data_IF_222258765459
#
_entry.id   IF_222258765459
#
_cell.length_a   1.000
_cell.length_b   1.000
_cell.length_c   1.000
_cell.angle_alpha   90.00
_cell.angle_beta   90.00
_cell.angle_gamma   90.00
#
_symmetry.space_group_name_H-M   'P 1'
#
loop_
_entity.id
_entity.type
_entity.pdbx_description
1 polymer ?
#
# COMPACT_ATOMS: atom_id res chain seq x y z
N UNK A 1 -21.55 15.82 15.04
CA UNK A 1 -20.96 16.33 13.76
C UNK A 1 -21.56 16.76 12.65
N UNK A 2 -21.11 18.40 12.19
CA UNK A 2 -22.26 18.68 11.24
C UNK A 2 -22.01 18.07 10.08
N UNK A 3 -22.61 17.85 8.93
CA UNK A 3 -22.59 17.29 7.90
C UNK A 3 -21.20 17.79 7.01
N UNK A 4 -21.45 19.56 7.45
CA UNK A 4 -19.76 20.16 6.73
C UNK A 4 -18.58 19.76 7.42
N UNK A 5 -18.75 18.78 8.74
CA UNK A 5 -17.48 18.21 9.25
C UNK A 5 -17.33 16.85 8.71
N UNK A 6 -18.53 16.12 8.66
CA UNK A 6 -18.94 14.77 7.64
C UNK A 6 -17.88 14.59 6.09
N UNK A 7 -18.51 15.55 5.74
CA UNK A 7 -17.61 15.72 4.38
C UNK A 7 -16.03 16.56 4.27
N UNK A 8 -15.75 17.40 5.50
CA UNK A 8 -14.64 17.37 5.54
C UNK A 8 -13.80 16.25 5.90
N UNK A 9 -14.40 15.45 6.74
CA UNK A 9 -13.60 14.39 7.64
C UNK A 9 -13.19 13.09 6.72
N UNK A 10 -13.10 13.48 4.99
CA UNK A 10 -12.90 12.28 4.16
C UNK A 10 -13.10 10.90 4.91
N UNK A 11 -13.51 10.63 5.68
CA UNK A 11 -13.61 8.92 6.61
C UNK A 11 -14.52 8.62 5.80
N UNK A 12 -15.13 8.59 4.69
CA UNK A 12 -16.03 8.02 3.77
C UNK A 12 -16.39 8.63 2.08
N UNK A 13 -15.39 8.14 1.41
CA UNK A 13 -15.48 9.19 0.04
C UNK A 13 -17.26 9.00 -0.64
N UNK A 14 -17.37 7.50 -0.36
CA UNK A 14 -18.33 6.88 -1.21
C UNK A 14 -19.49 7.57 -0.70
N UNK A 15 -19.85 7.36 0.59
CA UNK A 15 -20.97 8.05 1.17
C UNK A 15 -21.16 9.46 0.80
N UNK A 16 -19.64 10.55 1.16
CA UNK A 16 -19.87 12.04 0.28
C UNK A 16 -20.21 12.13 -1.15
N UNK A 17 -19.80 11.12 -1.88
CA UNK A 17 -20.41 10.93 -3.40
C UNK A 17 -21.28 11.08 -3.96
N UNK A 18 -22.32 10.03 -2.70
CA UNK A 18 -23.71 9.73 -3.19
C UNK A 18 -24.54 10.60 -2.40
N UNK A 19 -23.99 12.02 -1.87
CA UNK A 19 -24.88 12.47 -1.12
C UNK A 19 -24.53 13.57 -2.28
N UNK A 20 -23.48 13.95 -2.71
CA UNK A 20 -23.18 14.75 -3.63
C UNK A 20 -23.77 14.52 -5.03
N UNK A 21 -23.93 13.56 -5.12
CA UNK A 21 -24.83 13.55 -6.74
C UNK A 21 -26.76 13.29 -6.06
N UNK A 22 -27.12 12.86 -5.16
CA UNK A 22 -28.06 13.03 -4.76
C UNK A 22 -28.74 14.72 -4.57
N UNK A 23 -27.91 15.43 -3.70
CA UNK A 23 -27.91 16.72 -3.91
C UNK A 23 -27.96 17.54 -5.49
N UNK A 24 -27.14 17.13 -6.30
CA UNK A 24 -27.32 17.96 -7.55
C UNK A 24 -28.11 17.08 -8.42
N UNK A 25 -28.90 15.90 -8.52
CA UNK A 25 -29.96 15.62 -9.08
C UNK A 25 -31.42 16.65 -8.48
N UNK A 26 -31.61 16.86 -7.08
CA UNK A 26 -32.56 17.44 -6.62
C UNK A 26 -32.32 19.11 -6.84
N UNK A 27 -30.79 19.71 -6.63
CA UNK A 27 -30.82 20.52 -7.39
C UNK A 27 -31.44 20.91 -8.82
N UNK A 28 -30.81 20.10 -9.97
CA UNK A 28 -30.78 19.91 -11.49
C UNK A 28 -33.06 20.00 -11.34
N UNK A 29 -33.03 18.79 -10.56
CA UNK A 29 -34.66 18.89 -10.82
C UNK A 29 -35.51 20.28 -10.65
N UNK A 30 -35.18 21.10 -9.33
CA UNK A 30 -35.68 22.31 -9.03
C UNK A 30 -35.46 23.30 -10.40
N UNK A 31 -34.26 23.69 -10.78
CA UNK A 31 -33.72 24.14 -11.75
C UNK A 31 -34.78 24.14 -13.20
N UNK A 32 -34.73 23.31 -13.70
CA UNK A 32 -35.76 22.53 -14.73
C UNK A 32 -36.84 22.56 -14.62
N UNK A 33 -38.01 22.05 -13.43
CA UNK A 33 -38.59 22.34 -13.29
C UNK A 33 -39.63 24.09 -13.43
N UNK A 34 -38.45 24.73 -12.00
CA UNK A 34 -38.38 26.52 -12.51
C UNK A 34 -38.53 27.12 -14.19
N UNK A 35 -37.45 26.68 -14.52
CA UNK A 35 -37.16 26.70 -15.98
C UNK A 35 -38.16 26.42 -16.95
N UNK A 36 -38.82 25.10 -16.64
CA UNK A 36 -40.10 25.01 -17.96
C UNK A 36 -41.18 25.72 -17.06
N UNK A 37 -41.86 26.09 -15.66
CA UNK A 37 -42.60 26.79 -15.28
C UNK A 37 -42.29 28.66 -15.92
N UNK A 38 -41.38 28.86 -16.08
CA UNK A 38 -41.22 29.97 -16.47
C UNK A 38 -41.46 29.86 -18.27
N UNK A 39 -40.89 29.27 -18.96
CA UNK A 39 -41.08 29.16 -20.55
C UNK A 39 -42.55 29.08 -20.49
N UNK A 40 -43.61 27.80 -19.93
CA UNK A 40 -44.75 28.57 -20.20
C UNK A 40 -45.81 29.32 -19.63
N UNK A 41 -45.78 29.90 -18.87
CA UNK A 41 -45.82 31.30 -18.31
C UNK A 41 -45.60 32.52 -19.11
N UNK A 42 -44.14 32.24 -19.82
CA UNK A 42 -43.86 33.91 -20.46
C UNK A 42 -44.23 33.49 -21.76
N UNK A 43 -44.14 32.40 -22.62
CA UNK A 43 -44.87 31.69 -23.91
C UNK A 43 -43.17 31.72 -24.67
N UNK A 44 -42.03 31.58 -24.03
CA UNK A 44 -40.45 32.32 -24.28
C UNK A 44 -39.64 30.74 -23.60
N UNK A 45 -39.27 30.11 -24.75
CA UNK A 45 -38.63 28.78 -25.15
C UNK A 45 -37.54 29.34 -24.84
N UNK A 46 -36.94 30.20 -24.42
CA UNK A 46 -35.01 30.48 -24.13
C UNK A 46 -34.91 30.32 -22.55
N UNK A 47 -36.14 30.51 -21.81
CA UNK A 47 -36.05 29.89 -20.76
C UNK A 47 -35.92 28.43 -20.44
N UNK A 48 -36.27 27.43 -20.80
CA UNK A 48 -36.21 25.84 -20.76
C UNK A 48 -34.56 25.95 -21.24
N UNK A 49 -34.03 26.53 -22.51
CA UNK A 49 -32.93 26.30 -23.13
C UNK A 49 -32.06 26.75 -22.19
N UNK A 50 -32.14 27.89 -21.20
CA UNK A 50 -31.25 28.16 -20.44
C UNK A 50 -31.64 27.47 -19.20
N UNK A 51 -31.85 27.12 -18.89
CA UNK A 51 -32.42 25.59 -18.05
C UNK A 51 -31.56 24.34 -17.97
N UNK A 52 -31.72 24.31 -19.59
CA UNK A 52 -30.80 23.12 -19.44
C UNK A 52 -29.47 23.10 -19.98
N UNK A 53 -28.89 24.50 -19.97
CA UNK A 53 -27.87 24.80 -20.16
C UNK A 53 -27.06 24.81 -18.52
N UNK A 54 -27.78 25.24 -17.38
CA UNK A 54 -27.49 25.64 -15.92
C UNK A 54 -27.87 23.93 -15.42
N UNK A 55 -28.22 22.90 -15.87
CA UNK A 55 -28.96 21.85 -15.59
C UNK A 55 -27.07 21.47 -16.25
N UNK A 56 -26.86 21.16 -17.33
CA UNK A 56 -25.79 20.54 -17.95
C UNK A 56 -24.25 21.13 -16.89
N UNK A 57 -24.52 22.32 -16.83
CA UNK A 57 -23.16 22.94 -15.92
C UNK A 57 -23.14 22.09 -14.76
N UNK A 58 -24.55 22.16 -13.92
CA UNK A 58 -24.41 21.41 -12.72
C UNK A 58 -23.83 19.83 -12.79
N UNK A 59 -24.35 19.14 -13.38
CA UNK A 59 -24.00 18.27 -13.50
C UNK A 59 -23.00 17.41 -14.44
N UNK A 60 -22.25 18.69 -15.13
CA UNK A 60 -20.64 18.86 -15.62
C UNK A 60 -19.82 18.97 -14.35
N UNK A 61 -19.92 20.30 -13.47
CA UNK A 61 -19.26 20.34 -12.18
C UNK A 61 -19.59 19.17 -11.29
N UNK A 62 -20.25 18.61 -11.47
CA UNK A 62 -21.08 17.04 -10.04
C UNK A 62 -19.84 16.62 -10.84
N UNK A 63 -19.72 15.63 -12.06
CA UNK A 63 -18.77 14.92 -12.50
C UNK A 63 -17.68 15.46 -12.17
N UNK A 64 -17.12 16.04 -12.47
CA UNK A 64 -15.78 16.36 -12.55
C UNK A 64 -15.05 16.45 -10.77
N UNK A 65 -16.39 16.76 -10.06
CA UNK A 65 -16.42 16.42 -8.64
C UNK A 65 -15.56 15.28 -7.92
N UNK A 66 -17.05 14.16 -8.77
CA UNK A 66 -16.47 12.82 -7.98
C UNK A 66 -15.26 12.53 -8.67
N UNK A 67 -14.97 12.69 -10.01
CA UNK A 67 -13.92 12.02 -10.86
C UNK A 67 -12.67 12.47 -10.04
N UNK A 68 -12.80 13.56 -9.40
CA UNK A 68 -11.66 13.84 -9.15
C UNK A 68 -11.67 13.48 -7.06
N UNK A 69 -12.29 13.21 -6.81
CA UNK A 69 -12.72 12.66 -5.43
C UNK A 69 -12.34 11.03 -5.38
N UNK A 70 -13.12 10.30 -6.26
CA UNK A 70 -12.72 8.70 -6.51
C UNK A 70 -11.32 8.74 -7.26
N UNK A 71 -10.71 9.29 -8.04
CA UNK A 71 -9.49 9.15 -8.18
C UNK A 71 -8.83 9.00 -7.28
N UNK A 72 -8.20 9.32 -6.30
CA UNK A 72 -7.78 9.66 -4.93
C UNK A 72 -7.81 8.18 -4.55
N UNK A 73 -9.00 7.55 -4.72
CA UNK A 73 -9.61 6.14 -3.99
C UNK A 73 -8.84 4.87 -5.01
N UNK A 74 -8.89 5.79 -6.25
CA UNK A 74 -8.62 4.20 -7.26
C UNK A 74 -6.79 4.59 -7.50
N UNK A 75 -5.79 5.47 -7.27
CA UNK A 75 -4.86 5.56 -7.61
C UNK A 75 -3.89 5.00 -5.81
N UNK A 76 -4.61 4.80 -4.71
CA UNK A 76 -4.20 4.49 -3.40
C UNK A 76 -3.45 5.18 -3.07
N UNK A 77 -4.33 5.62 -1.34
CA UNK A 77 -3.30 6.61 -1.00
C UNK A 77 -2.22 6.40 -0.56
N UNK A 78 -0.89 6.64 -0.38
CA UNK A 78 0.12 6.05 0.24
C UNK A 78 0.05 6.60 1.95
N UNK A 79 1.51 6.32 2.35
CA UNK A 79 1.72 6.69 4.12
C UNK A 79 2.06 8.42 4.04
N UNK A 80 2.26 8.72 4.69
CA UNK A 80 2.57 10.00 4.57
C UNK A 80 4.10 10.14 4.48
N UNK A 81 4.94 10.87 3.91
CA UNK A 81 6.13 10.99 3.77
C UNK A 81 6.77 10.70 4.57
N UNK A 82 6.65 11.15 5.53
CA UNK A 82 7.13 11.51 7.31
C UNK A 82 7.21 9.41 7.75
N UNK A 83 6.10 9.04 7.75
CA UNK A 83 6.08 7.41 7.84
C UNK A 83 6.59 6.66 6.84
N UNK A 84 6.87 6.58 5.85
CA UNK A 84 7.53 5.89 5.06
C UNK A 84 9.14 5.82 4.85
N UNK A 85 9.49 7.28 5.60
CA UNK A 85 10.55 7.56 5.37
C UNK A 85 11.49 7.21 6.82
N UNK A 86 10.52 6.90 7.92
CA UNK A 86 10.99 6.16 8.86
C UNK A 86 11.30 4.91 9.18
N UNK A 87 10.51 4.01 7.79
CA UNK A 87 10.52 2.79 8.17
C UNK A 87 11.63 2.57 7.20
N UNK A 88 11.70 3.43 5.97
CA UNK A 88 13.21 3.28 5.19
C UNK A 88 14.17 3.22 6.00
N UNK A 89 14.63 4.46 6.57
CA UNK A 89 15.37 4.71 7.44
C UNK A 89 15.71 3.32 8.32
N UNK A 90 14.56 3.00 8.94
CA UNK A 90 14.58 2.01 10.15
C UNK A 90 15.02 0.43 9.32
N UNK A 91 14.93 0.09 8.02
CA UNK A 91 15.45 -0.84 7.37
C UNK A 91 16.71 -0.81 6.92
N UNK A 92 17.43 0.55 6.25
CA UNK A 92 18.90 1.04 5.90
C UNK A 92 19.45 0.38 6.81
N UNK A 93 19.11 0.73 8.16
CA UNK A 93 19.77 0.97 9.77
C UNK A 93 20.30 -0.73 9.88
N UNK A 94 19.39 -1.56 9.72
CA UNK A 94 19.98 -2.68 10.21
C UNK A 94 21.04 -3.53 9.08
N UNK A 95 21.55 -4.14 9.97
CA UNK A 95 23.28 -4.75 9.10
C UNK A 95 23.07 -5.96 8.60
N UNK A 96 21.80 -6.41 7.99
CA UNK A 96 21.76 -7.18 6.96
C UNK A 96 21.49 -7.01 5.67
N UNK A 97 20.78 -5.48 6.15
CA UNK A 97 20.74 -4.50 4.47
C UNK A 97 21.47 -3.84 4.41
N UNK A 98 21.75 -4.88 2.59
CA UNK A 98 22.89 -3.26 2.14
C UNK A 98 22.24 -2.36 1.53
N UNK A 99 21.05 -2.56 0.98
CA UNK A 99 20.31 -1.46 0.02
C UNK A 99 18.32 -1.86 0.04
N UNK A 100 18.13 -0.72 0.52
CA UNK A 100 16.47 -0.79 0.13
C UNK A 100 16.10 -0.26 -1.04
N UNK A 101 15.54 -0.84 -2.45
CA UNK A 101 14.98 0.11 -3.36
C UNK A 101 12.96 -0.06 -3.12
N UNK A 102 12.61 0.97 -4.29
CA UNK A 102 11.79 1.12 -4.44
C UNK A 102 10.55 0.57 -3.36
N UNK A 103 10.92 0.98 -2.21
CA UNK A 103 9.70 1.66 -0.66
C UNK A 103 8.41 2.25 -1.33
N UNK A 104 7.44 1.36 -1.36
CA UNK A 104 6.14 2.23 -1.67
C UNK A 104 4.95 2.13 -0.51
N UNK A 105 4.01 1.93 -0.28
CA UNK A 105 2.76 1.90 0.34
C UNK A 105 1.31 2.33 -0.57
N UNK A 106 0.67 1.20 -0.49
CA UNK A 106 -0.86 1.51 -0.81
C UNK A 106 -2.35 1.57 0.24
N UNK A 107 -3.11 2.43 0.37
CA UNK A 107 -4.12 1.93 1.10
C UNK A 107 -5.00 1.03 0.50
N UNK A 108 -5.27 -0.29 0.98
CA UNK A 108 -6.28 -1.14 0.84
C UNK A 108 -7.52 -0.75 1.37
N UNK A 109 -7.88 -0.09 1.90
CA UNK A 109 -9.19 0.29 2.62
C UNK A 109 -9.23 1.56 4.21
N UNK A 110 -10.21 2.00 4.49
CA UNK A 110 -10.02 3.44 5.00
C UNK A 110 -8.77 3.13 6.37
N UNK A 111 -7.80 3.43 6.28
CA UNK A 111 -6.36 3.98 7.16
C UNK A 111 -5.80 2.13 7.57
N UNK A 112 -6.23 0.95 6.37
CA UNK A 112 -5.51 0.14 6.21
C UNK A 112 -4.09 0.08 5.41
N UNK A 113 -2.93 -0.34 5.37
CA UNK A 113 -2.06 0.06 4.39
C UNK A 113 -0.97 -1.36 4.47
N UNK A 114 -1.28 -1.45 3.03
CA UNK A 114 0.22 -2.63 2.25
C UNK A 114 1.14 -1.59 2.08
N UNK A 115 2.47 -2.42 2.77
CA UNK A 115 4.04 -1.75 2.45
C UNK A 115 4.65 -2.56 1.46
N UNK A 116 5.11 -2.26 1.04
CA UNK A 116 5.83 -3.25 -0.49
C UNK A 116 7.55 -2.54 -0.51
N UNK A 117 8.83 -3.37 -0.24
CA UNK A 117 10.27 -2.97 -0.49
C UNK A 117 10.86 -3.87 -1.23
N UNK A 118 11.78 -3.75 -1.97
CA UNK A 118 12.90 -4.45 -2.56
C UNK A 118 14.28 -4.18 -1.66
N UNK A 119 14.67 -5.24 -0.96
CA UNK A 119 15.78 -5.41 -0.46
C UNK A 119 16.91 -6.06 -1.16
N UNK A 120 18.15 -5.49 -0.61
CA UNK A 120 19.24 -6.21 -1.43
C UNK A 120 19.80 -6.19 -0.07
N UNK A 121 20.10 -7.91 0.32
CA UNK A 121 20.62 -8.36 1.58
C UNK A 121 21.85 -8.72 1.78
N UNK A 122 22.51 -8.27 2.76
CA UNK A 122 24.13 -8.89 2.78
C UNK A 122 24.30 -10.23 3.41
N UNK A 123 24.61 -11.32 2.03
CA UNK A 123 24.71 -12.48 2.78
C UNK A 123 25.87 -13.40 2.97
N UNK A 124 27.11 -11.81 3.35
CA UNK A 124 28.06 -12.45 4.69
C UNK A 124 26.70 -12.18 6.52
N UNK A 125 26.51 -11.13 6.03
CA UNK A 125 25.72 -10.55 7.37
C UNK A 125 24.67 -12.03 8.06
N UNK A 126 23.97 -12.53 7.12
CA UNK A 126 23.23 -13.62 6.95
C UNK A 126 23.68 -14.93 7.45
N UNK A 127 24.80 -15.03 6.75
CA UNK A 127 25.56 -16.00 7.39
C UNK A 127 26.38 -16.37 8.73
N UNK A 128 26.58 -15.04 8.96
CA UNK A 128 27.10 -14.75 10.47
C UNK A 128 26.02 -15.08 11.35
N UNK A 129 24.91 -14.55 11.06
CA UNK A 129 24.07 -14.53 12.18
C UNK A 129 23.41 -16.03 12.33
N UNK A 130 23.13 -16.53 10.75
CA UNK A 130 22.61 -18.44 10.88
C UNK A 130 24.02 -19.00 11.68
N UNK A 131 25.25 -18.95 11.34
CA UNK A 131 26.19 -19.83 12.27
C UNK A 131 26.29 -19.37 13.88
N UNK A 132 25.90 -17.67 14.41
CA UNK A 132 25.83 -17.56 15.77
C UNK A 132 24.55 -18.00 16.35
N UNK A 133 23.39 -18.46 15.46
CA UNK A 133 22.73 -19.53 16.55
C UNK A 133 22.86 -20.87 16.47
N UNK A 134 22.81 -20.84 18.11
CA UNK A 134 22.48 -22.50 18.52
C UNK A 134 23.31 -23.41 18.23
N UNK A 135 24.61 -23.47 18.21
CA UNK A 135 25.92 -24.28 18.19
C UNK A 135 25.96 -24.96 16.39
N UNK A 136 25.25 -24.26 15.75
CA UNK A 136 25.27 -24.65 14.33
C UNK A 136 26.44 -24.41 13.62
N UNK A 137 27.64 -23.88 14.13
CA UNK A 137 28.63 -23.60 13.45
C UNK A 137 29.55 -24.94 14.27
N UNK A 138 29.42 -25.31 14.91
CA UNK A 138 30.43 -26.49 15.56
C UNK A 138 29.52 -27.77 14.91
N UNK A 139 28.15 -27.73 14.53
CA UNK A 139 27.30 -28.57 13.69
C UNK A 139 28.19 -28.63 12.80
N UNK A 140 27.97 -28.11 11.62
CA UNK A 140 28.34 -27.53 10.23
C UNK A 140 29.69 -28.07 10.22
N UNK A 141 30.59 -27.53 11.31
CA UNK A 141 32.49 -27.90 11.01
C UNK A 141 32.56 -29.50 10.97
N UNK A 142 31.41 -30.29 11.82
CA UNK A 142 31.70 -31.58 12.40
C UNK A 142 31.07 -32.28 10.59
N UNK A 143 30.07 -31.72 10.09
CA UNK A 143 29.61 -32.54 8.89
C UNK A 143 30.82 -32.13 7.58
N UNK A 144 31.18 -30.93 7.79
CA UNK A 144 31.93 -30.59 6.51
C UNK A 144 33.03 -31.52 6.77
N UNK A 145 33.76 -31.63 7.88
CA UNK A 145 35.23 -32.08 8.55
C UNK A 145 34.37 -33.54 8.12
N UNK A 146 33.59 -34.48 8.27
CA UNK A 146 33.14 -35.78 8.34
C UNK A 146 33.56 -35.85 6.69
N UNK A 147 32.72 -35.18 6.20
CA UNK A 147 32.82 -35.51 4.76
C UNK A 147 33.47 -35.29 3.43
N UNK A 148 34.70 -34.11 4.07
CA UNK A 148 35.86 -34.11 3.98
C UNK A 148 37.39 -35.30 3.90
N UNK A 149 36.67 -36.15 5.13
CA UNK A 149 37.61 -37.08 5.77
C UNK A 149 37.54 -38.31 4.75
N UNK A 150 35.88 -38.28 4.23
CA UNK A 150 35.53 -39.79 3.74
C UNK A 150 36.44 -39.97 1.92
N UNK A 151 36.30 -38.79 2.01
CA UNK A 151 36.93 -38.32 0.25
C UNK A 151 35.64 -38.64 -0.72
N UNK A 152 34.35 -38.35 -0.11
CA UNK A 152 33.20 -38.74 -0.92
C UNK A 152 32.97 -37.53 -0.85
N UNK A 153 32.82 -37.35 -2.69
CA UNK A 153 32.14 -36.16 -3.06
C UNK A 153 30.50 -35.80 -2.83
N UNK A 154 29.70 -36.97 -2.95
CA UNK A 154 28.44 -37.53 -2.60
C UNK A 154 27.52 -36.74 -1.01
N UNK A 155 29.01 -37.24 -0.49
CA UNK A 155 28.55 -36.80 1.04
C UNK A 155 28.94 -35.20 1.14
N UNK A 156 30.25 -34.62 0.26
CA UNK A 156 30.49 -33.25 0.44
C UNK A 156 28.94 -32.16 -0.43
N UNK A 157 28.71 -33.08 -1.09
CA UNK A 157 27.42 -32.36 -1.91
C UNK A 157 25.90 -32.35 -1.22
N UNK A 158 26.14 -33.26 -0.28
CA UNK A 158 24.38 -33.30 0.69
C UNK A 158 25.03 -32.30 1.63
N UNK A 159 26.55 -32.01 2.28
CA UNK A 159 26.77 -31.08 3.56
C UNK A 159 26.48 -30.06 2.83
N UNK A 160 27.16 -28.99 1.52
CA UNK A 160 26.71 -28.16 1.00
C UNK A 160 25.18 -27.58 1.04
N UNK A 161 24.09 -28.64 0.37
CA UNK A 161 22.93 -28.74 0.02
C UNK A 161 21.98 -28.32 1.58
N UNK A 162 22.77 -29.10 2.10
CA UNK A 162 22.20 -28.98 3.65
C UNK A 162 22.49 -27.46 3.75
N UNK A 163 23.62 -27.35 4.10
CA UNK A 163 24.18 -25.61 4.39
C UNK A 163 23.09 -24.67 3.58
N UNK A 164 23.20 -24.60 2.14
CA UNK A 164 22.29 -24.02 1.08
C UNK A 164 20.84 -23.94 1.97
N UNK A 165 20.08 -24.79 2.29
CA UNK A 165 18.79 -24.94 2.46
C UNK A 165 19.01 -24.12 3.68
N UNK A 166 20.13 -24.41 4.67
CA UNK A 166 19.98 -23.33 6.14
C UNK A 166 20.27 -22.15 6.19
N UNK A 167 20.89 -21.84 4.96
CA UNK A 167 20.99 -20.28 4.20
C UNK A 167 19.74 -19.83 3.47
N UNK A 168 18.90 -19.91 3.12
CA UNK A 168 17.97 -19.88 2.70
C UNK A 168 16.43 -19.59 3.57
N UNK A 169 16.58 -20.68 4.20
CA UNK A 169 15.42 -20.71 5.59
C UNK A 169 15.96 -19.39 6.84
N UNK A 170 17.01 -19.36 6.37
CA UNK A 170 17.65 -17.89 7.22
C UNK A 170 17.45 -16.33 6.21
N UNK A 171 17.58 -16.16 5.46
CA UNK A 171 16.89 -14.89 4.94
C UNK A 171 14.89 -15.01 4.97
N UNK A 172 14.47 -16.25 5.22
CA UNK A 172 13.01 -16.10 5.22
C UNK A 172 12.66 -15.62 6.40
N UNK A 173 13.70 -15.76 7.74
CA UNK A 173 13.82 -15.48 8.83
C UNK A 173 13.95 -14.36 9.39
N UNK A 174 15.02 -13.60 8.59
CA UNK A 174 14.92 -12.06 8.42
C UNK A 174 13.67 -11.52 7.67
N UNK A 175 13.74 -11.87 6.57
CA UNK A 175 12.09 -11.17 6.14
C UNK A 175 10.65 -11.16 7.67
N UNK A 176 11.03 -12.18 7.51
CA UNK A 176 9.75 -12.23 8.92
C UNK A 176 9.89 -11.26 9.86
N UNK A 177 11.09 -11.14 10.30
CA UNK A 177 11.60 -10.01 11.62
C UNK A 177 11.52 -9.11 11.06
N UNK A 178 11.80 -8.78 9.93
CA UNK A 178 11.84 -6.99 9.27
C UNK A 178 10.40 -6.93 8.95
N UNK A 179 9.54 -7.97 8.61
CA UNK A 179 8.06 -7.32 8.31
C UNK A 179 7.00 -7.30 9.79
N UNK A 180 7.67 -8.39 10.72
CA UNK A 180 7.02 -7.87 12.02
C UNK A 180 7.57 -5.92 13.05
N UNK A 181 8.71 -6.04 12.46
CA UNK A 181 9.17 -4.41 12.92
C UNK A 181 8.77 -3.28 12.15
N UNK A 182 8.43 -3.32 11.13
CA UNK A 182 7.62 -2.80 10.49
C UNK A 182 6.17 -2.33 10.88
N UNK A 183 5.42 -3.41 11.15
CA UNK A 183 4.11 -3.73 11.91
C UNK A 183 4.35 -2.61 12.89
N UNK A 184 5.35 -2.90 13.66
CA UNK A 184 5.48 -1.95 15.03
C UNK A 184 5.42 -0.89 15.11
N UNK A 185 6.88 -0.44 14.26
CA UNK A 185 6.64 0.88 13.73
C UNK A 185 5.34 1.76 13.51
N UNK A 186 4.49 1.13 12.58
CA UNK A 186 3.61 1.62 11.85
C UNK A 186 2.03 0.76 12.01
N UNK A 187 1.53 0.64 12.91
CA UNK A 187 0.57 -0.54 13.09
C UNK A 187 -0.64 -0.44 11.85
N UNK A 188 -1.01 0.73 11.75
CA UNK A 188 -2.03 0.70 10.29
C UNK A 188 -1.43 -0.20 8.85
N UNK A 189 -0.18 -0.68 9.06
CA UNK A 189 0.59 -1.32 8.11
C UNK A 189 -0.16 -2.80 8.80
N UNK A 190 -1.14 -3.91 7.75
CA UNK A 190 -1.24 -5.04 7.71
C UNK A 190 -0.85 -5.89 7.05
N UNK A 191 0.14 -5.50 5.58
CA UNK A 191 0.58 -6.29 4.64
C UNK A 191 1.75 -6.20 4.40
N UNK A 192 2.81 -6.34 4.72
CA UNK A 192 4.31 -5.71 4.62
C UNK A 192 4.88 -7.20 3.29
N UNK A 193 5.35 -6.91 2.35
CA UNK A 193 5.78 -7.29 1.25
C UNK A 193 7.13 -7.11 1.29
N UNK A 194 8.14 -7.94 0.99
CA UNK A 194 9.46 -7.54 1.25
C UNK A 194 10.25 -8.44 -0.02
N UNK A 195 10.60 -8.58 -1.00
CA UNK A 195 10.98 -9.06 -1.81
C UNK A 195 12.54 -8.97 -2.01
N UNK A 196 13.46 -9.98 -1.78
CA UNK A 196 14.71 -9.90 -2.31
C UNK A 196 15.07 -9.39 -3.87
N UNK A 197 16.20 -8.80 -3.69
CA UNK A 197 16.83 -8.32 -5.32
C UNK A 197 17.74 -9.11 -5.35
#
# INVERSE_FOLDING_TARGET
MTLGEFVKSGKDPTSVSVLAEDAAAVLGCGIAGTALLAAEMTGNPMYDALGSIAVGGLLGTTAMYLINSNRLLLLGRSLGADKMQTITEHMRRDPVVEEVYFAKSEELGAGTYRFAAEVEFSGKKIVERHLAKNKRRMELHSKFNEAALSGDMVAMDVALSHYGEGIVQAVGDEVDRMEKEIVKIEPSIHYVDIETN
#
